data_IF_065099069968
#
_entry.id   IF_065099069968
#
_cell.length_a   1.000
_cell.length_b   1.000
_cell.length_c   1.000
_cell.angle_alpha   90.00
_cell.angle_beta   90.00
_cell.angle_gamma   90.00
#
_symmetry.space_group_name_H-M   'P 1'
#
loop_
_entity.id
_entity.type
_entity.pdbx_description
1 polymer ?
#
# COMPACT_ATOMS: atom_id res chain seq x y z
N UNK A 1 7.12 -23.39 -6.16
CA UNK A 1 8.64 -22.83 -6.62
C UNK A 1 7.96 -21.63 -7.29
N UNK A 2 6.90 -21.14 -8.72
CA UNK A 2 6.52 -20.24 -8.71
C UNK A 2 5.73 -19.20 -8.17
N UNK A 3 5.14 -19.63 -6.80
CA UNK A 3 4.76 -18.67 -5.83
C UNK A 3 5.72 -18.16 -4.74
N UNK A 4 6.75 -18.84 -4.84
CA UNK A 4 7.91 -18.72 -4.05
C UNK A 4 9.23 -17.03 -5.39
N UNK A 5 9.29 -17.03 -6.11
CA UNK A 5 10.07 -16.66 -7.12
C UNK A 5 9.50 -15.53 -8.15
N UNK A 6 8.41 -15.20 -7.79
CA UNK A 6 7.15 -14.00 -8.83
C UNK A 6 7.19 -12.70 -7.37
N UNK A 7 8.29 -13.26 -6.31
CA UNK A 7 8.16 -11.45 -5.69
C UNK A 7 9.21 -10.61 -5.61
N UNK A 8 9.34 -9.78 -7.20
CA UNK A 8 10.14 -8.54 -7.56
C UNK A 8 9.73 -7.65 -6.42
N UNK A 9 10.97 -7.59 -5.23
CA UNK A 9 11.13 -5.98 -4.72
C UNK A 9 10.24 -6.00 -3.74
N UNK A 10 10.02 -5.91 -2.91
CA UNK A 10 9.77 -5.42 -1.38
C UNK A 10 8.07 -5.56 -0.97
N UNK A 11 7.43 -6.16 -1.99
CA UNK A 11 6.05 -5.99 -1.80
C UNK A 11 5.13 -7.58 -1.24
N UNK A 12 5.49 -8.04 -1.14
CA UNK A 12 5.23 -9.99 -0.33
C UNK A 12 5.81 -9.46 1.62
N UNK A 13 6.93 -8.74 1.67
CA UNK A 13 6.82 -8.90 3.30
C UNK A 13 6.21 -7.85 3.74
N UNK A 14 5.54 -7.22 2.91
CA UNK A 14 4.33 -6.48 3.97
C UNK A 14 2.70 -7.41 3.67
N UNK A 15 2.64 -8.54 3.20
CA UNK A 15 1.48 -9.22 3.18
C UNK A 15 1.86 -10.68 4.27
N UNK A 16 2.54 -10.83 4.88
CA UNK A 16 2.81 -11.75 5.60
C UNK A 16 2.97 -11.51 6.73
N UNK A 17 2.81 -11.89 8.07
CA UNK A 17 2.80 -11.91 9.68
C UNK A 17 2.27 -11.09 10.52
N UNK A 18 1.06 -11.21 11.45
CA UNK A 18 0.97 -10.69 12.84
C UNK A 18 0.76 -11.80 13.73
N UNK A 19 1.88 -12.49 14.21
CA UNK A 19 1.64 -14.25 14.76
C UNK A 19 2.48 -13.82 15.87
N UNK A 20 1.70 -14.96 17.12
CA UNK A 20 2.07 -14.17 18.55
C UNK A 20 3.28 -15.51 18.89
N UNK A 21 4.07 -15.07 19.89
CA UNK A 21 5.37 -15.85 20.56
C UNK A 21 6.78 -16.07 20.31
N UNK A 22 7.89 -15.59 20.84
CA UNK A 22 9.06 -16.71 19.86
C UNK A 22 9.59 -16.67 21.38
N UNK A 23 10.77 -17.35 21.22
CA UNK A 23 11.76 -17.66 22.02
C UNK A 23 13.15 -17.36 21.31
N UNK A 24 14.39 -17.15 22.15
CA UNK A 24 15.24 -16.98 21.68
C UNK A 24 15.91 -18.27 20.85
N UNK A 25 16.37 -17.80 19.50
CA UNK A 25 16.60 -19.01 18.58
C UNK A 25 17.93 -19.49 19.46
N UNK A 26 18.36 -20.61 19.67
CA UNK A 26 19.55 -21.07 19.98
C UNK A 26 20.74 -20.83 18.98
N UNK A 27 22.12 -20.76 19.83
CA UNK A 27 22.98 -20.56 19.03
C UNK A 27 23.82 -20.81 17.78
N UNK A 28 23.33 -22.37 17.52
CA UNK A 28 23.78 -22.98 16.30
C UNK A 28 22.79 -22.91 15.31
N UNK A 29 21.65 -22.31 15.69
CA UNK A 29 20.67 -21.39 14.48
C UNK A 29 20.67 -20.99 14.38
N UNK A 30 21.33 -19.45 14.86
CA UNK A 30 22.11 -18.20 14.54
C UNK A 30 22.98 -18.49 13.60
N UNK A 31 23.67 -19.00 13.90
CA UNK A 31 24.97 -19.56 13.25
C UNK A 31 24.84 -19.86 11.49
N UNK A 32 23.66 -19.98 11.38
CA UNK A 32 23.73 -20.61 9.92
C UNK A 32 22.90 -19.69 9.27
N UNK A 33 23.28 -17.96 9.44
CA UNK A 33 22.68 -16.78 8.83
C UNK A 33 24.28 -16.49 8.55
N UNK A 34 24.64 -16.25 7.17
CA UNK A 34 26.12 -15.74 6.72
C UNK A 34 25.96 -14.55 7.37
N UNK A 35 27.24 -14.33 7.60
CA UNK A 35 28.17 -13.07 8.22
C UNK A 35 27.89 -12.17 7.34
N UNK A 36 27.60 -12.10 6.00
CA UNK A 36 27.57 -11.22 4.56
C UNK A 36 25.77 -10.67 4.63
N UNK A 37 25.08 -11.57 5.27
CA UNK A 37 23.40 -11.05 4.86
C UNK A 37 23.37 -9.57 5.11
N UNK A 38 22.89 -8.75 4.72
CA UNK A 38 22.34 -7.58 4.60
C UNK A 38 20.94 -7.38 5.23
N UNK A 39 19.88 -8.66 4.93
CA UNK A 39 18.40 -8.05 5.49
C UNK A 39 18.43 -9.82 6.55
N UNK A 40 17.78 -9.70 7.48
CA UNK A 40 17.03 -10.91 8.05
C UNK A 40 15.71 -10.54 8.73
N UNK A 41 14.80 -12.21 8.32
CA UNK A 41 13.76 -12.05 9.07
C UNK A 41 13.68 -12.83 9.81
N UNK A 42 12.64 -12.59 10.64
CA UNK A 42 12.44 -14.67 12.25
C UNK A 42 11.13 -14.63 11.96
N UNK A 43 10.81 -15.65 11.89
CA UNK A 43 9.27 -16.21 11.30
C UNK A 43 9.12 -17.63 12.94
N UNK A 44 8.13 -17.32 13.26
CA UNK A 44 7.95 -18.72 14.45
C UNK A 44 6.57 -19.18 13.52
N UNK A 45 6.85 -20.67 13.21
CA UNK A 45 5.68 -20.99 12.21
C UNK A 45 4.92 -21.74 13.42
N UNK A 46 5.08 -22.26 14.63
CA UNK A 46 3.92 -22.71 15.38
C UNK A 46 3.25 -21.04 15.99
N UNK A 47 3.65 -20.14 15.99
CA UNK A 47 2.67 -18.53 16.45
C UNK A 47 2.05 -18.51 15.54
N UNK A 48 2.57 -18.82 13.91
CA UNK A 48 1.57 -18.37 12.58
C UNK A 48 0.51 -19.44 12.76
N UNK A 49 0.54 -20.76 12.71
CA UNK A 49 -0.51 -21.71 12.64
C UNK A 49 -1.99 -21.67 13.45
N UNK A 50 -1.32 -21.15 14.74
CA UNK A 50 -1.82 -20.81 16.15
C UNK A 50 -2.80 -19.60 16.00
N UNK A 51 -2.64 -18.79 14.87
CA UNK A 51 -3.47 -17.60 15.18
C UNK A 51 -4.40 -17.58 14.34
N UNK A 52 -5.79 -16.73 15.21
CA UNK A 52 -6.98 -16.89 14.62
C UNK A 52 -7.51 -16.13 13.42
N UNK A 53 -6.96 -15.29 13.30
CA UNK A 53 -6.94 -14.58 11.70
C UNK A 53 -6.51 -16.21 10.33
N UNK A 54 -5.10 -16.14 10.35
CA UNK A 54 -4.40 -16.78 9.67
C UNK A 54 -5.15 -18.18 9.65
N UNK A 55 -5.63 -18.98 10.79
CA UNK A 55 -6.34 -20.20 10.73
C UNK A 55 -7.54 -19.69 10.09
N UNK A 56 -8.57 -18.25 10.52
CA UNK A 56 -9.44 -18.08 9.35
C UNK A 56 -9.40 -18.14 7.74
N UNK A 57 -8.41 -17.74 7.59
CA UNK A 57 -7.94 -17.49 6.05
C UNK A 57 -7.83 -19.00 5.45
N UNK A 58 -6.79 -19.46 6.38
CA UNK A 58 -6.78 -21.43 6.13
C UNK A 58 -7.85 -22.11 6.24
N UNK A 59 -8.80 -21.74 6.83
CA UNK A 59 -10.19 -22.34 6.80
C UNK A 59 -10.94 -22.21 6.08
N UNK A 60 -10.63 -21.40 5.05
CA UNK A 60 -11.17 -21.18 3.20
C UNK A 60 -10.83 -22.27 2.48
N UNK A 61 -9.33 -22.37 2.67
CA UNK A 61 -8.64 -23.23 1.80
C UNK A 61 -7.91 -24.97 2.59
N UNK A 62 -8.63 -24.96 4.12
CA UNK A 62 -7.52 -25.78 4.68
C UNK A 62 -7.94 -26.83 4.39
N UNK A 63 -8.59 -27.74 3.15
CA UNK A 63 -8.39 -28.73 2.36
C UNK A 63 -7.65 -28.73 1.78
N UNK A 64 -7.14 -27.88 0.82
CA UNK A 64 -6.44 -28.28 -0.42
C UNK A 64 -5.03 -27.73 -0.06
N UNK A 65 -4.86 -27.18 1.20
CA UNK A 65 -3.81 -27.16 1.79
C UNK A 65 -3.56 -28.76 2.39
N UNK A 66 -4.03 -29.13 3.54
CA UNK A 66 -4.02 -29.99 3.92
C UNK A 66 -3.72 -31.31 2.47
N UNK A 67 -4.77 -31.61 1.69
CA UNK A 67 -4.25 -32.01 0.26
C UNK A 67 -3.30 -32.85 -0.17
N UNK A 68 -2.56 -30.68 0.20
CA UNK A 68 -0.37 -30.58 -0.64
C UNK A 68 -0.12 -30.72 0.24
N UNK A 69 0.04 -30.75 1.54
CA UNK A 69 1.15 -31.10 2.21
C UNK A 69 0.83 -33.01 2.06
N UNK A 70 -0.36 -33.38 2.76
CA UNK A 70 0.17 -34.83 2.68
C UNK A 70 0.14 -35.28 1.19
N UNK A 71 -0.13 -35.20 -0.02
CA UNK A 71 0.84 -35.53 -0.95
C UNK A 71 2.53 -35.34 -1.37
N UNK A 72 3.49 -34.90 -0.42
CA UNK A 72 4.45 -34.75 -0.31
C UNK A 72 5.11 -34.80 1.34
N UNK A 73 3.68 -35.65 2.03
CA UNK A 73 4.03 -36.47 3.20
C UNK A 73 4.13 -35.70 4.31
N UNK A 74 3.69 -33.75 4.47
CA UNK A 74 3.83 -33.34 5.77
C UNK A 74 2.56 -32.87 6.15
N UNK A 75 2.22 -32.47 7.27
CA UNK A 75 1.50 -32.00 7.91
C UNK A 75 1.21 -30.17 8.51
N UNK A 76 0.74 -29.57 8.81
CA UNK A 76 0.79 -28.17 9.40
C UNK A 76 1.10 -27.91 10.39
N UNK A 77 1.53 -29.18 11.20
CA UNK A 77 2.63 -29.06 12.35
C UNK A 77 4.01 -29.19 12.22
N UNK A 78 4.33 -29.47 10.75
CA UNK A 78 5.97 -30.01 10.26
C UNK A 78 5.92 -28.47 9.53
N UNK A 79 5.32 -27.71 9.65
CA UNK A 79 5.36 -25.88 9.34
C UNK A 79 5.89 -25.48 10.40
N UNK A 80 5.73 -25.91 11.93
CA UNK A 80 5.63 -25.16 13.44
C UNK A 80 6.70 -25.11 13.54
N UNK A 81 7.87 -25.03 12.59
CA UNK A 81 9.51 -24.61 13.07
C UNK A 81 9.89 -23.04 13.31
N UNK A 82 10.62 -22.89 13.94
CA UNK A 82 11.19 -21.42 13.79
C UNK A 82 12.18 -21.23 12.23
N UNK A 83 12.36 -19.87 11.57
CA UNK A 83 12.32 -19.87 10.30
C UNK A 83 13.48 -18.59 10.55
N UNK A 84 14.49 -18.66 9.65
CA UNK A 84 15.44 -17.46 9.38
C UNK A 84 15.22 -17.26 8.19
N UNK A 85 14.90 -16.25 7.90
CA UNK A 85 15.20 -16.07 6.37
C UNK A 85 16.00 -14.66 6.55
N UNK A 86 17.13 -14.76 5.10
CA UNK A 86 18.01 -14.10 4.86
C UNK A 86 18.23 -13.92 3.89
N UNK A 87 19.12 -12.74 3.46
CA UNK A 87 19.60 -12.13 2.43
C UNK A 87 20.65 -11.50 1.89
N UNK A 88 21.31 -11.10 0.81
CA UNK A 88 22.25 -9.98 0.37
C UNK A 88 21.25 -9.35 -1.09
N UNK A 89 21.13 -7.97 -0.55
CA UNK A 89 20.83 -7.21 -2.02
C UNK A 89 21.79 -7.02 -2.86
N UNK A 90 22.79 -6.72 -2.28
CA UNK A 90 24.51 -6.62 -3.10
C UNK A 90 24.86 -7.73 -3.86
N UNK A 91 25.40 -8.87 -2.97
CA UNK A 91 25.31 -10.17 -3.24
C UNK A 91 24.23 -10.84 -4.13
N UNK A 92 22.81 -10.65 -4.14
CA UNK A 92 22.21 -11.43 -4.73
C UNK A 92 22.04 -13.10 -4.62
N UNK A 93 21.90 -12.98 -3.02
CA UNK A 93 21.49 -14.39 -2.66
C UNK A 93 20.75 -14.30 -1.36
N UNK A 94 20.42 -15.47 -1.40
CA UNK A 94 19.74 -15.37 -0.02
C UNK A 94 19.55 -17.11 0.60
N UNK A 95 18.30 -16.92 1.43
CA UNK A 95 18.10 -18.67 2.24
C UNK A 95 17.25 -18.42 3.39
N UNK A 96 16.82 -19.76 3.70
CA UNK A 96 16.03 -20.04 4.78
C UNK A 96 16.47 -21.03 5.92
N UNK A 97 17.10 -20.68 7.10
CA UNK A 97 17.47 -21.81 8.18
C UNK A 97 15.55 -21.92 8.39
N UNK A 98 15.36 -22.99 9.04
CA UNK A 98 14.37 -23.66 10.10
C UNK A 98 15.42 -24.89 10.58
N UNK A 99 15.03 -24.62 12.11
CA UNK A 99 14.56 -25.18 13.04
C UNK A 99 13.15 -25.27 13.54
N UNK A 100 13.34 -27.06 14.15
CA UNK A 100 12.46 -27.89 14.28
C UNK A 100 12.32 -28.28 15.82
N UNK A 101 11.28 -29.07 16.47
CA UNK A 101 11.44 -29.61 18.11
C UNK A 101 11.47 -31.13 17.88
N UNK A 102 11.02 -31.61 16.48
CA UNK A 102 10.32 -33.35 16.29
C UNK A 102 10.59 -34.10 15.36
N UNK A 103 11.67 -33.57 14.51
CA UNK A 103 12.08 -34.46 13.43
C UNK A 103 11.46 -33.23 11.89
N UNK A 104 10.40 -32.17 12.15
CA UNK A 104 9.92 -31.81 11.04
C UNK A 104 10.78 -30.97 10.26
N UNK A 105 12.36 -31.00 10.69
CA UNK A 105 12.88 -30.32 9.46
C UNK A 105 13.46 -31.43 8.27
N UNK A 106 13.93 -32.21 8.67
CA UNK A 106 14.18 -33.97 8.01
C UNK A 106 12.97 -33.98 7.05
N UNK A 107 11.57 -33.70 8.00
CA UNK A 107 10.38 -34.39 7.14
C UNK A 107 9.98 -33.50 5.68
N UNK A 108 10.67 -32.00 6.07
CA UNK A 108 10.24 -31.00 5.12
C UNK A 108 11.74 -31.35 4.14
N UNK A 109 12.96 -31.63 4.57
CA UNK A 109 13.91 -31.59 3.76
C UNK A 109 13.96 -33.41 2.40
N UNK A 110 13.24 -34.22 3.09
CA UNK A 110 12.85 -35.44 1.93
C UNK A 110 11.46 -34.50 1.09
N UNK A 111 10.54 -34.30 1.93
CA UNK A 111 9.66 -33.36 0.93
C UNK A 111 10.24 -33.05 -0.38
N UNK A 112 11.42 -31.12 0.45
CA UNK A 112 11.29 -31.28 -1.08
C UNK A 112 12.23 -32.16 -2.04
N UNK A 113 13.10 -33.09 -1.58
CA UNK A 113 14.09 -33.77 -1.96
C UNK A 113 12.87 -34.65 -3.21
N UNK A 114 12.25 -35.28 -2.55
CA UNK A 114 11.17 -36.13 -3.02
C UNK A 114 10.37 -35.01 -4.70
N UNK A 115 10.20 -33.75 -4.56
CA UNK A 115 9.60 -33.21 -5.42
C UNK A 115 10.39 -32.79 -6.56
N UNK A 116 12.23 -32.75 -6.42
CA UNK A 116 12.91 -32.68 -6.91
C UNK A 116 12.99 -33.76 -8.14
N UNK A 117 13.08 -35.09 -7.25
CA UNK A 117 12.61 -36.87 -8.44
C UNK A 117 11.62 -36.90 -8.81
N UNK A 118 10.63 -36.47 -8.61
CA UNK A 118 9.28 -36.27 -8.99
C UNK A 118 9.16 -35.70 -10.26
N UNK A 119 9.81 -34.41 -10.47
CA UNK A 119 10.36 -33.43 -11.91
C UNK A 119 11.11 -33.60 -12.39
N UNK A 120 12.05 -34.83 -12.30
CA UNK A 120 13.60 -35.21 -12.74
C UNK A 120 14.43 -34.04 -12.73
N UNK A 121 14.58 -33.27 -11.95
CA UNK A 121 15.56 -32.56 -11.33
C UNK A 121 16.94 -32.68 -11.61
N UNK A 122 17.85 -32.74 -11.88
CA UNK A 122 19.06 -32.99 -11.99
C UNK A 122 19.78 -32.20 -10.82
N UNK A 123 20.26 -33.07 -9.87
CA UNK A 123 21.02 -33.04 -8.50
C UNK A 123 21.72 -33.73 -8.07
N UNK A 124 22.67 -33.50 -7.15
CA UNK A 124 23.69 -34.02 -6.57
C UNK A 124 23.25 -33.85 -5.02
N UNK A 125 23.54 -35.36 -4.20
CA UNK A 125 23.13 -35.94 -3.08
C UNK A 125 24.34 -36.50 -2.66
N UNK A 126 25.13 -35.92 -1.32
CA UNK A 126 26.10 -36.48 -0.66
C UNK A 126 25.83 -36.37 0.96
N UNK A 127 26.30 -37.41 1.89
CA UNK A 127 26.19 -37.66 2.99
C UNK A 127 27.65 -37.91 3.79
N UNK A 128 27.30 -36.93 5.22
CA UNK A 128 28.95 -36.64 5.62
C UNK A 128 28.16 -36.18 6.77
N UNK A 129 28.68 -37.54 7.97
CA UNK A 129 27.81 -37.83 8.92
C UNK A 129 26.52 -37.94 9.41
N UNK A 130 25.85 -36.86 10.27
CA UNK A 130 24.25 -36.71 10.62
C UNK A 130 24.20 -36.08 8.84
N UNK A 131 24.74 -34.99 8.31
CA UNK A 131 24.56 -33.99 7.45
C UNK A 131 24.19 -34.74 6.32
N UNK A 132 23.02 -34.28 5.70
CA UNK A 132 22.94 -34.78 4.35
C UNK A 132 22.81 -33.23 3.52
N UNK A 133 23.53 -33.47 1.99
CA UNK A 133 23.88 -32.03 1.02
C UNK A 133 22.64 -32.28 -0.25
N UNK A 134 22.24 -31.46 -1.00
CA UNK A 134 21.58 -31.48 -1.90
C UNK A 134 21.83 -30.47 -3.36
N UNK A 135 22.41 -30.53 -4.00
CA UNK A 135 22.52 -29.37 -4.99
C UNK A 135 22.01 -29.40 -6.25
N UNK A 136 21.16 -28.19 -6.45
CA UNK A 136 20.72 -27.62 -7.88
C UNK A 136 21.86 -26.62 -8.36
N UNK A 137 21.58 -26.28 -9.64
CA UNK A 137 22.12 -25.48 -10.63
C UNK A 137 22.01 -24.11 -9.20
N UNK A 138 20.55 -23.80 -9.19
CA UNK A 138 20.88 -22.36 -8.28
C UNK A 138 21.04 -22.61 -6.83
N UNK A 139 20.64 -23.24 -6.31
CA UNK A 139 20.13 -23.92 -5.00
C UNK A 139 20.61 -25.07 -4.15
N UNK A 140 20.88 -25.10 -2.83
CA UNK A 140 21.84 -25.83 -2.16
C UNK A 140 20.53 -26.09 -0.90
N UNK A 141 20.38 -27.69 -0.79
CA UNK A 141 19.64 -27.91 0.78
C UNK A 141 20.71 -28.22 1.35
N UNK A 142 20.57 -28.12 3.24
CA UNK A 142 21.21 -28.68 3.99
C UNK A 142 20.67 -29.28 5.04
N UNK A 143 20.71 -30.77 5.42
CA UNK A 143 19.88 -31.01 6.06
C UNK A 143 21.44 -31.64 7.39
N UNK A 144 21.52 -30.64 8.89
CA UNK A 144 22.51 -30.47 9.51
C UNK A 144 22.14 -31.48 10.56
N UNK A 145 21.17 -31.91 10.64
CA UNK A 145 20.60 -32.97 11.77
C UNK A 145 18.60 -32.94 11.59
N UNK A 146 18.17 -33.71 12.43
CA UNK A 146 16.53 -34.11 12.06
C UNK A 146 15.74 -32.42 12.36
N UNK A 147 16.49 -31.97 13.11
CA UNK A 147 15.67 -30.84 13.61
C UNK A 147 16.46 -29.41 13.14
N UNK A 148 17.49 -29.28 11.93
CA UNK A 148 17.97 -28.15 11.48
C UNK A 148 18.37 -28.24 10.06
N UNK A 149 17.29 -27.56 9.44
CA UNK A 149 17.90 -26.98 7.92
C UNK A 149 17.78 -25.99 7.30
N UNK A 150 18.48 -25.98 6.11
CA UNK A 150 19.32 -24.94 5.41
C UNK A 150 18.89 -24.98 3.69
N UNK A 151 17.74 -24.05 3.40
CA UNK A 151 17.77 -23.92 2.24
C UNK A 151 18.90 -22.44 1.53
N UNK A 152 19.37 -22.76 0.51
CA UNK A 152 20.26 -21.84 0.25
C UNK A 152 19.89 -21.48 -1.46
N UNK A 153 20.06 -19.93 -1.50
CA UNK A 153 19.76 -19.95 -3.15
C UNK A 153 20.51 -18.94 -4.18
N UNK A 154 20.95 -19.13 -5.23
CA UNK A 154 22.35 -18.90 -6.45
C UNK A 154 23.55 -18.83 -5.55
N UNK A 155 23.95 -19.04 -4.69
CA UNK A 155 25.46 -19.15 -4.00
C UNK A 155 25.81 -20.81 -3.92
N UNK A 156 26.00 -21.65 -4.57
CA UNK A 156 26.47 -22.78 -4.11
C UNK A 156 27.21 -23.59 -3.64
N UNK A 157 28.04 -22.37 -2.70
CA UNK A 157 29.16 -22.46 -2.37
C UNK A 157 29.42 -23.08 -0.96
N UNK A 158 28.84 -24.47 -0.32
CA UNK A 158 28.54 -24.67 1.35
C UNK A 158 29.17 -24.31 2.14
N UNK A 159 30.86 -23.69 1.56
CA UNK A 159 31.33 -23.13 2.60
C UNK A 159 31.36 -21.90 3.12
N UNK A 160 30.18 -20.97 2.02
CA UNK A 160 29.55 -19.92 2.66
C UNK A 160 28.68 -19.85 3.95
N UNK A 161 28.10 -20.94 3.69
CA UNK A 161 27.25 -21.36 4.90
C UNK A 161 27.83 -22.00 6.06
N UNK A 162 29.17 -22.67 6.35
CA UNK A 162 29.68 -22.91 7.06
C UNK A 162 30.78 -22.47 7.72
N UNK A 163 31.11 -20.92 7.44
CA UNK A 163 32.00 -20.45 7.88
C UNK A 163 31.73 -19.87 9.30
N UNK A 164 32.07 -19.91 10.37
CA UNK A 164 31.82 -19.48 11.69
C UNK A 164 31.73 -18.46 11.81
N UNK A 165 30.50 -17.43 11.76
CA UNK A 165 30.95 -16.34 11.85
C UNK A 165 29.43 -15.62 12.59
N UNK A 166 29.45 -14.56 13.80
CA UNK A 166 28.31 -14.48 14.13
C UNK A 166 27.79 -12.99 13.33
N UNK A 167 26.40 -13.32 12.59
CA UNK A 167 25.77 -11.88 11.92
C UNK A 167 25.65 -11.03 12.60
N UNK A 168 26.36 -9.51 12.52
CA UNK A 168 26.61 -8.88 13.20
C UNK A 168 24.63 -8.34 13.44
N UNK A 169 24.05 -8.82 12.53
CA UNK A 169 22.54 -8.25 12.61
C UNK A 169 21.92 -9.18 13.99
N UNK A 170 22.30 -10.50 14.03
CA UNK A 170 21.47 -11.20 14.91
C UNK A 170 22.36 -11.25 16.36
N UNK A 171 23.36 -10.18 17.00
CA UNK A 171 23.60 -9.37 17.78
C UNK A 171 22.96 -9.01 18.78
N UNK A 172 22.47 -8.23 18.01
CA UNK A 172 21.48 -6.92 18.12
C UNK A 172 20.15 -7.39 18.50
N UNK A 173 19.78 -8.33 17.62
CA UNK A 173 18.24 -8.98 17.83
C UNK A 173 17.72 -9.69 18.95
N UNK A 174 17.41 -9.15 19.93
CA UNK A 174 16.61 -9.77 21.28
C UNK A 174 15.06 -10.60 20.94
N UNK A 175 15.63 -11.70 20.73
CA UNK A 175 14.33 -12.62 19.74
C UNK A 175 13.16 -12.93 20.64
N UNK A 176 14.10 -12.72 22.07
CA UNK A 176 12.91 -13.14 23.37
C UNK A 176 11.86 -12.30 23.34
N UNK A 177 12.19 -10.97 23.02
CA UNK A 177 11.11 -9.62 22.73
C UNK A 177 10.65 -9.28 21.88
N UNK A 178 11.04 -10.23 20.76
CA UNK A 178 10.85 -10.09 19.49
C UNK A 178 9.48 -11.27 18.68
N UNK A 179 8.63 -10.51 18.19
CA UNK A 179 7.60 -11.14 17.94
C UNK A 179 7.57 -11.84 16.22
N UNK A 180 6.82 -12.61 16.06
CA UNK A 180 7.33 -13.68 14.52
C UNK A 180 6.88 -12.32 13.62
N UNK A 181 7.57 -12.83 12.66
CA UNK A 181 7.86 -11.55 11.41
C UNK A 181 8.46 -9.86 11.71
N UNK A 182 9.48 -9.96 12.59
CA UNK A 182 10.51 -8.85 12.81
C UNK A 182 11.68 -8.99 11.89
N UNK A 183 11.67 -7.72 10.84
CA UNK A 183 12.71 -8.02 10.14
C UNK A 183 14.09 -6.83 10.51
N UNK A 184 15.32 -7.12 10.22
CA UNK A 184 16.47 -6.29 10.39
C UNK A 184 16.88 -5.88 8.84
N UNK A 185 17.61 -4.94 8.75
CA UNK A 185 17.87 -4.35 6.99
C UNK A 185 19.40 -3.94 7.82
N UNK A 186 20.06 -3.75 7.03
CA UNK A 186 21.31 -3.09 7.13
C UNK A 186 21.05 -2.30 5.77
N UNK A 187 21.59 -0.80 5.91
CA UNK A 187 21.11 -0.22 4.39
C UNK A 187 22.40 0.35 4.07
N UNK A 188 22.74 0.24 2.37
CA UNK A 188 24.05 0.59 2.22
C UNK A 188 24.58 1.90 2.51
N UNK A 189 26.06 1.61 2.95
CA UNK A 189 26.91 3.02 3.17
C UNK A 189 26.94 3.94 1.72
N UNK A 190 26.53 3.97 0.90
CA UNK A 190 26.50 4.51 -0.10
C UNK A 190 25.28 4.60 -0.82
N UNK A 191 24.44 5.56 -0.50
CA UNK A 191 23.28 5.87 -1.33
C UNK A 191 23.24 6.05 -2.81
N UNK A 192 22.51 5.43 -3.92
CA UNK A 192 22.64 5.95 -4.85
C UNK A 192 22.39 7.72 -4.56
N UNK A 193 23.17 8.57 -5.40
CA UNK A 193 23.49 9.80 -5.28
C UNK A 193 22.10 10.86 -5.67
N UNK A 194 21.09 10.18 -6.31
CA UNK A 194 20.26 11.11 -7.09
C UNK A 194 19.15 11.01 -5.10
N UNK A 195 18.47 10.07 -4.69
CA UNK A 195 18.06 9.96 -3.57
C UNK A 195 18.57 10.48 -2.23
N UNK A 196 19.71 10.57 -2.09
CA UNK A 196 20.56 11.53 -0.61
C UNK A 196 20.72 12.65 -0.61
N UNK A 197 20.43 13.34 -1.56
CA UNK A 197 20.69 14.94 -1.65
C UNK A 197 19.54 15.57 -0.85
N UNK A 198 17.85 15.09 -0.95
CA UNK A 198 16.97 15.60 -0.42
C UNK A 198 16.64 15.00 1.01
N UNK A 199 17.19 13.80 1.85
CA UNK A 199 17.60 13.55 2.77
C UNK A 199 17.94 14.46 3.56
N UNK A 200 17.13 14.49 5.03
CA UNK A 200 18.00 15.26 6.05
C UNK A 200 19.33 14.22 6.71
N UNK A 201 20.41 15.40 6.63
CA UNK A 201 21.77 14.56 6.83
C UNK A 201 21.81 13.51 7.98
N UNK A 202 21.16 13.13 8.90
CA UNK A 202 20.97 12.38 9.82
C UNK A 202 20.53 10.51 9.15
N UNK A 203 20.11 11.08 8.23
CA UNK A 203 19.10 9.64 7.32
C UNK A 203 20.39 9.17 6.84
N UNK A 204 21.55 9.48 6.28
CA UNK A 204 22.78 9.60 5.43
C UNK A 204 23.64 8.54 6.77
N UNK A 205 22.89 8.64 7.78
CA UNK A 205 24.13 7.76 8.82
C UNK A 205 23.72 6.45 9.77
N UNK A 206 21.84 6.19 8.93
CA UNK A 206 21.19 5.28 8.97
C UNK A 206 22.76 4.09 9.00
N UNK A 207 22.38 2.93 9.60
CA UNK A 207 22.71 1.92 9.50
C UNK A 207 21.95 0.81 9.06
N UNK A 208 21.30 0.47 10.48
CA UNK A 208 20.23 -0.39 10.56
C UNK A 208 18.57 -0.10 10.93
N UNK A 209 17.82 -0.52 10.22
CA UNK A 209 16.84 -0.61 10.43
C UNK A 209 15.96 -1.82 11.09
N UNK A 210 14.96 -1.65 12.05
CA UNK A 210 14.84 -2.70 12.82
C UNK A 210 12.75 -2.30 12.92
N UNK A 211 12.10 -3.52 11.95
CA UNK A 211 10.71 -3.15 12.63
C UNK A 211 10.43 -4.60 13.50
N UNK A 212 9.77 -4.06 14.76
CA UNK A 212 9.12 -5.27 15.61
C UNK A 212 7.62 -4.95 15.78
N UNK A 213 7.04 -6.26 15.26
CA UNK A 213 5.26 -5.97 15.64
C UNK A 213 5.16 -6.84 16.43
N UNK A 214 4.11 -6.26 17.75
CA UNK A 214 4.05 -7.53 18.83
C UNK A 214 2.62 -7.31 18.07
N UNK A 215 2.23 -9.07 18.07
CA UNK A 215 1.00 -9.84 17.44
C UNK A 215 0.49 -10.29 19.01
N UNK A 216 0.13 -8.89 20.11
CA UNK A 216 -0.78 -9.16 21.05
C UNK A 216 -2.38 -8.80 20.30
N UNK A 217 -3.47 -9.63 20.06
CA UNK A 217 -4.59 -9.14 19.59
C UNK A 217 -5.41 -8.47 20.01
N UNK A 218 -5.30 -7.87 21.18
CA UNK A 218 -5.48 -6.87 22.20
C UNK A 218 -5.13 -5.59 22.09
N UNK A 219 -3.85 -5.49 21.78
CA UNK A 219 -3.05 -4.39 21.38
C UNK A 219 -1.61 -4.35 20.52
N UNK A 220 -2.33 -4.01 19.04
CA UNK A 220 -1.24 -4.47 18.72
C UNK A 220 -0.32 -3.23 18.75
N UNK A 221 1.16 -3.22 19.01
CA UNK A 221 2.24 -2.38 18.91
C UNK A 221 3.10 -2.69 17.31
N UNK A 222 3.83 -1.38 17.02
CA UNK A 222 4.68 -1.74 15.85
C UNK A 222 5.87 -0.92 17.03
N UNK A 223 7.16 -1.51 17.27
CA UNK A 223 8.51 -0.83 17.51
C UNK A 223 8.98 -0.47 16.09
N UNK A 224 10.10 0.39 15.88
CA UNK A 224 10.44 0.56 15.07
C UNK A 224 11.87 1.77 15.55
N UNK A 225 13.18 0.54 15.23
CA UNK A 225 15.04 0.96 15.68
C UNK A 225 15.48 1.31 14.87
N UNK A 226 15.92 2.43 14.51
CA UNK A 226 16.93 3.05 13.63
C UNK A 226 18.33 3.54 13.97
N UNK A 227 19.30 2.42 14.42
CA UNK A 227 20.53 2.46 14.11
C UNK A 227 21.30 3.45 13.35
N UNK A 228 21.92 4.53 14.16
CA UNK A 228 22.84 4.99 13.00
C UNK A 228 24.56 4.84 13.40
N UNK A 229 25.42 5.46 12.48
CA UNK A 229 26.53 5.00 13.02
C UNK A 229 27.73 6.29 13.50
N UNK A 230 26.83 7.36 14.42
CA UNK A 230 26.95 8.26 15.48
C UNK A 230 26.16 8.29 16.43
N UNK A 231 26.29 9.12 17.48
CA UNK A 231 25.48 9.10 18.67
C UNK A 231 24.81 10.63 18.69
N UNK A 232 25.20 11.46 17.64
CA UNK A 232 24.38 12.68 17.45
C UNK A 232 23.36 12.52 16.07
N UNK A 233 23.64 11.49 15.24
CA UNK A 233 22.45 11.19 14.29
C UNK A 233 21.26 10.53 14.80
N UNK A 234 21.07 9.98 16.13
CA UNK A 234 19.55 9.73 16.31
C UNK A 234 18.79 10.87 16.78
N UNK A 235 19.80 11.73 17.59
CA UNK A 235 18.85 13.39 18.18
C UNK A 235 18.40 14.22 16.92
N UNK A 236 19.39 14.55 15.87
CA UNK A 236 18.35 14.87 14.67
C UNK A 236 17.66 14.60 14.51
N UNK A 237 17.94 12.89 14.10
CA UNK A 237 16.63 12.45 13.50
C UNK A 237 15.36 12.51 14.22
N UNK A 238 15.50 12.35 15.86
CA UNK A 238 14.62 12.31 16.62
C UNK A 238 13.64 14.01 16.30
N UNK A 239 14.74 15.10 16.49
CA UNK A 239 14.56 16.60 16.05
C UNK A 239 13.33 16.99 14.59
N UNK A 240 14.07 16.14 13.68
CA UNK A 240 13.13 16.15 12.30
C UNK A 240 11.84 15.20 12.28
N UNK A 241 12.14 14.15 12.76
CA UNK A 241 10.84 13.72 13.07
C UNK A 241 9.78 14.08 13.93
N UNK A 242 9.95 14.70 15.14
CA UNK A 242 9.23 16.13 16.05
C UNK A 242 8.51 17.13 15.12
N UNK A 243 9.46 17.61 14.09
CA UNK A 243 8.99 18.71 13.44
C UNK A 243 7.84 18.12 12.69
N UNK A 244 8.18 16.83 11.46
CA UNK A 244 6.87 16.29 10.99
C UNK A 244 6.10 16.23 11.10
N UNK A 245 6.34 15.35 12.69
CA UNK A 245 5.40 15.02 13.54
C UNK A 245 4.00 16.04 13.76
N UNK A 246 4.71 17.46 14.31
CA UNK A 246 3.70 18.83 14.74
C UNK A 246 3.15 19.06 13.41
N UNK A 247 3.46 19.38 12.59
CA UNK A 247 2.54 19.18 11.30
C UNK A 247 1.53 18.32 10.85
N UNK A 248 1.79 17.00 11.28
CA UNK A 248 0.24 16.04 11.15
C UNK A 248 -0.69 16.19 12.39
N UNK A 249 -0.02 16.97 13.98
CA UNK A 249 -0.58 16.79 14.62
C UNK A 249 -1.36 17.86 15.14
N UNK A 250 -0.80 19.34 14.15
CA UNK A 250 -1.80 20.34 14.07
C UNK A 250 -3.30 19.94 13.35
N UNK A 251 -3.21 19.28 13.02
CA UNK A 251 -5.00 18.51 12.09
C UNK A 251 -5.22 17.57 12.73
N UNK A 252 -4.17 16.65 13.42
CA UNK A 252 -4.98 15.46 13.77
C UNK A 252 -4.00 15.60 15.38
N UNK A 253 -4.45 15.88 16.74
CA UNK A 253 -3.47 15.75 17.86
C UNK A 253 -3.91 15.02 18.57
N UNK A 254 -4.86 13.34 18.06
CA UNK A 254 -4.66 12.34 18.56
C UNK A 254 -3.35 11.97 18.37
N UNK A 255 -2.85 11.69 17.53
CA UNK A 255 -2.17 11.17 16.94
C UNK A 255 0.02 10.77 17.60
N UNK A 256 -0.20 11.55 18.47
CA UNK A 256 0.85 11.69 19.09
C UNK A 256 0.85 11.22 19.92
N UNK A 257 -0.31 10.67 20.75
CA UNK A 257 -0.68 10.29 22.25
C UNK A 257 -0.64 8.37 21.88
N UNK A 258 -0.15 7.97 20.26
CA UNK A 258 -0.49 6.62 20.08
C UNK A 258 1.05 6.44 18.88
N UNK A 259 1.70 7.31 19.33
CA UNK A 259 3.23 7.15 19.22
C UNK A 259 3.84 7.71 20.41
N UNK A 260 4.93 6.83 21.07
CA UNK A 260 6.14 7.27 22.25
C UNK A 260 7.59 7.20 21.08
N UNK A 261 8.33 7.86 21.47
CA UNK A 261 9.61 8.23 20.93
C UNK A 261 11.11 8.19 22.08
N UNK A 262 11.80 7.88 21.62
CA UNK A 262 13.14 7.82 22.56
C UNK A 262 14.66 7.40 21.79
N UNK A 263 15.47 8.31 22.08
CA UNK A 263 17.17 7.96 21.62
C UNK A 263 17.84 7.24 23.19
N UNK A 264 18.32 6.55 22.36
CA UNK A 264 19.31 6.00 23.47
C UNK A 264 20.54 5.34 22.85
N UNK A 265 21.84 6.61 23.01
CA UNK A 265 23.21 6.22 22.24
C UNK A 265 22.88 6.47 20.83
N UNK A 266 23.27 5.11 20.17
CA UNK A 266 23.30 5.55 18.57
C UNK A 266 21.79 5.03 18.34
N UNK A 267 20.75 4.80 18.93
CA UNK A 267 19.26 4.65 18.68
C UNK A 267 18.30 5.58 18.70
N UNK A 268 17.31 5.29 17.72
CA UNK A 268 15.95 6.04 17.47
C UNK A 268 14.85 5.01 18.40
N UNK A 269 14.24 4.82 18.91
CA UNK A 269 13.52 4.32 18.64
C UNK A 269 11.86 4.66 18.82
N UNK A 270 10.67 3.95 18.25
CA UNK A 270 9.78 4.57 17.83
C UNK A 270 8.83 3.43 18.04
N UNK A 271 8.09 3.86 18.84
CA UNK A 271 7.14 2.66 19.42
C UNK A 271 5.12 3.43 19.04
N UNK A 272 5.09 2.80 17.70
CA UNK A 272 3.42 2.72 17.47
C UNK A 272 2.33 1.85 17.82
N UNK A 273 1.09 2.47 18.65
CA UNK A 273 0.10 1.44 19.12
C UNK A 273 -0.73 1.30 18.19
N UNK A 274 -1.98 0.74 18.08
CA UNK A 274 -2.90 -0.16 17.15
C UNK A 274 -3.74 1.29 16.98
N UNK A 275 -3.84 2.13 17.87
CA UNK A 275 -4.89 3.30 17.25
C UNK A 275 -4.07 4.54 16.58
N UNK A 276 -3.05 4.24 16.35
CA UNK A 276 -1.80 5.45 15.63
C UNK A 276 -1.95 4.77 13.92
N UNK A 277 -2.12 4.11 13.58
CA UNK A 277 -2.76 3.30 12.32
C UNK A 277 -4.24 3.55 11.44
N UNK A 278 -5.32 3.85 12.66
CA UNK A 278 -6.23 3.75 12.37
C UNK A 278 -6.18 5.19 12.39
N UNK A 279 -6.35 6.36 13.19
CA UNK A 279 -6.23 7.62 13.16
C UNK A 279 -4.87 8.13 11.92
N UNK A 280 -4.40 7.90 11.49
CA UNK A 280 -3.48 7.75 10.09
C UNK A 280 -4.40 7.56 8.94
N UNK A 281 -4.78 5.79 8.83
CA UNK A 281 -6.13 5.73 7.67
C UNK A 281 -7.17 6.52 8.29
N UNK A 282 -7.78 6.89 9.21
CA UNK A 282 -8.54 8.36 9.02
C UNK A 282 -8.23 9.31 8.70
N UNK A 283 -6.89 10.26 9.23
CA UNK A 283 -6.54 11.26 8.73
C UNK A 283 -6.20 11.01 6.78
N UNK A 284 -5.37 10.01 6.39
CA UNK A 284 -5.43 9.97 4.93
C UNK A 284 -6.82 9.71 4.51
N UNK A 285 -7.88 9.11 5.27
CA UNK A 285 -9.33 9.16 4.34
C UNK A 285 -9.83 10.58 4.25
N UNK A 286 -9.53 11.49 5.50
CA UNK A 286 -10.10 12.75 5.47
C UNK A 286 -8.95 14.03 4.63
N UNK A 287 -8.32 13.29 4.00
CA UNK A 287 -7.06 14.51 3.38
C UNK A 287 -7.27 14.28 1.79
N UNK A 288 -7.42 12.42 1.32
CA UNK A 288 -8.11 12.33 -0.02
C UNK A 288 -9.26 12.49 0.18
N UNK A 289 -10.02 12.62 0.98
CA UNK A 289 -11.81 13.34 0.90
C UNK A 289 -11.58 14.69 0.15
N UNK A 290 -10.71 15.68 0.85
CA UNK A 290 -10.66 17.40 0.48
C UNK A 290 -9.67 17.61 -0.56
N UNK A 291 -8.76 16.68 -0.90
CA UNK A 291 -8.06 16.59 -2.28
C UNK A 291 -8.85 16.71 -3.17
N UNK A 292 -10.30 15.18 -3.19
CA UNK A 292 -11.28 14.96 -4.26
C UNK A 292 -12.01 16.52 -4.66
N UNK A 293 -12.35 16.86 -3.17
CA UNK A 293 -13.59 18.25 -3.54
C UNK A 293 -12.53 19.05 -4.07
N UNK A 294 -11.38 19.55 -3.74
CA UNK A 294 -10.40 20.88 -4.32
C UNK A 294 -10.55 20.63 -5.95
N UNK A 295 -9.95 19.41 -6.50
CA UNK A 295 -9.74 19.20 -7.39
C UNK A 295 -11.06 19.23 -8.44
N UNK A 296 -12.24 18.91 -7.93
CA UNK A 296 -13.72 18.93 -8.58
C UNK A 296 -14.04 20.84 -8.64
N UNK A 297 -13.60 20.96 -7.54
CA UNK A 297 -13.89 22.82 -7.78
C UNK A 297 -12.64 23.03 -8.50
N UNK A 298 -11.46 22.90 -8.68
CA UNK A 298 -10.48 23.08 -9.80
C UNK A 298 -11.02 23.24 -11.33
N UNK A 299 -11.65 21.65 -11.28
CA UNK A 299 -11.85 21.65 -12.71
C UNK A 299 -13.16 22.53 -13.10
N UNK A 300 -14.40 22.52 -12.46
CA UNK A 300 -15.35 23.50 -12.32
C UNK A 300 -15.14 24.81 -12.67
N UNK A 301 -14.39 25.55 -12.10
CA UNK A 301 -13.69 26.69 -12.44
C UNK A 301 -12.81 26.72 -13.53
N UNK A 302 -12.16 25.62 -13.93
CA UNK A 302 -12.10 25.69 -15.48
C UNK A 302 -13.11 25.82 -16.32
N UNK A 303 -14.08 24.95 -16.48
CA UNK A 303 -15.22 24.64 -17.45
C UNK A 303 -15.59 25.94 -17.09
N UNK A 304 -16.11 26.60 -15.65
CA UNK A 304 -16.69 28.38 -15.73
C UNK A 304 -16.06 29.37 -16.83
N UNK A 305 -14.52 28.98 -16.89
CA UNK A 305 -13.89 29.90 -17.74
C UNK A 305 -13.85 29.77 -19.42
N UNK A 306 -13.93 28.63 -19.44
CA UNK A 306 -14.29 28.37 -21.01
C UNK A 306 -15.97 28.36 -21.31
N UNK A 307 -16.54 28.30 -20.11
CA UNK A 307 -17.98 28.63 -20.59
C UNK A 307 -18.24 30.27 -20.66
N UNK A 308 -17.52 30.90 -19.88
CA UNK A 308 -17.40 32.47 -20.25
C UNK A 308 -17.17 32.99 -21.54
N UNK A 309 -15.83 32.35 -21.66
CA UNK A 309 -15.03 32.85 -23.41
C UNK A 309 -15.89 31.97 -24.26
N UNK A 310 -16.52 31.24 -23.91
CA UNK A 310 -17.36 30.71 -25.23
C UNK A 310 -18.66 31.74 -25.29
N UNK A 311 -19.28 32.04 -24.26
CA UNK A 311 -20.47 33.46 -24.42
C UNK A 311 -20.27 34.45 -24.93
N UNK A 312 -19.63 34.54 -24.61
CA UNK A 312 -18.44 35.69 -25.12
C UNK A 312 -18.68 35.98 -26.61
N UNK A 313 -18.03 34.85 -27.24
CA UNK A 313 -17.79 34.47 -29.00
C UNK A 313 -18.93 34.56 -29.06
N UNK A 314 -20.73 34.14 -28.24
CA UNK A 314 -21.22 33.88 -29.12
C UNK A 314 -22.61 34.02 -28.48
N UNK A 315 -22.71 35.58 -28.60
CA UNK A 315 -23.56 36.59 -28.19
C UNK A 315 -24.49 36.28 -26.62
N UNK A 316 -23.70 35.67 -25.79
CA UNK A 316 -23.66 35.01 -24.50
C UNK A 316 -24.79 33.41 -24.39
N UNK A 317 -24.62 33.03 -25.84
CA UNK A 317 -25.08 31.67 -25.19
C UNK A 317 -24.23 30.75 -24.62
N UNK A 318 -24.18 30.21 -23.72
CA UNK A 318 -23.28 28.85 -22.85
C UNK A 318 -23.64 27.54 -23.91
N UNK A 319 -22.19 26.92 -23.79
CA UNK A 319 -22.39 26.01 -24.99
C UNK A 319 -23.16 24.57 -25.40
N UNK A 320 -23.64 24.20 -25.88
CA UNK A 320 -24.44 22.83 -25.80
C UNK A 320 -24.08 21.91 -25.15
N UNK A 321 -22.73 21.43 -25.02
CA UNK A 321 -21.73 20.35 -24.23
C UNK A 321 -20.34 21.04 -24.08
N UNK A 322 -19.39 20.09 -22.97
CA UNK A 322 -18.70 20.18 -22.72
C UNK A 322 -17.67 19.79 -24.06
N UNK A 323 -18.32 18.87 -25.15
CA UNK A 323 -17.53 18.30 -26.32
C UNK A 323 -17.51 19.80 -26.92
N UNK A 324 -18.53 20.32 -27.08
CA UNK A 324 -18.12 21.84 -27.77
C UNK A 324 -16.85 22.74 -27.17
N UNK A 325 -17.07 22.90 -26.52
CA UNK A 325 -15.92 23.49 -25.71
C UNK A 325 -14.33 22.89 -25.56
N UNK A 326 -13.93 21.53 -25.66
CA UNK A 326 -12.99 20.74 -26.56
C UNK A 326 -12.82 21.16 -28.15
N UNK A 327 -13.69 21.39 -28.88
CA UNK A 327 -13.58 21.33 -30.36
C UNK A 327 -13.04 22.51 -30.40
N UNK A 328 -13.65 23.72 -29.91
CA UNK A 328 -13.06 25.03 -30.03
C UNK A 328 -11.95 25.61 -29.49
N UNK A 329 -11.02 24.68 -28.79
CA UNK A 329 -9.54 24.73 -28.01
C UNK A 329 -9.92 25.48 -26.80
N UNK A 330 -10.94 25.39 -26.08
CA UNK A 330 -11.44 26.31 -24.77
C UNK A 330 -10.62 25.49 -23.68
N UNK A 331 -10.63 24.05 -23.87
CA UNK A 331 -9.87 23.10 -23.35
C UNK A 331 -8.33 22.97 -23.33
N UNK A 332 -7.71 23.16 -22.51
CA UNK A 332 -5.79 23.51 -22.68
C UNK A 332 -5.33 21.45 -22.76
N UNK A 333 -6.37 20.80 -21.56
CA UNK A 333 -6.33 19.38 -21.74
C UNK A 333 -7.61 18.84 -21.58
N UNK A 334 -8.12 17.93 -22.04
CA UNK A 334 -9.41 17.29 -22.04
C UNK A 334 -9.47 15.63 -21.54
N UNK A 335 -8.22 15.27 -21.15
CA UNK A 335 -7.77 14.43 -20.08
C UNK A 335 -8.16 14.83 -18.78
N UNK A 336 -7.81 15.78 -18.65
CA UNK A 336 -8.06 16.38 -17.19
C UNK A 336 -9.27 16.38 -16.61
N UNK A 337 -10.61 16.21 -17.34
CA UNK A 337 -11.93 15.98 -16.72
C UNK A 337 -12.24 14.89 -16.24
N UNK A 338 -11.34 13.86 -15.55
CA UNK A 338 -11.50 12.47 -15.32
C UNK A 338 -11.37 12.80 -13.77
N UNK A 339 -12.16 12.84 -12.93
CA UNK A 339 -11.84 12.78 -11.43
C UNK A 339 -11.10 11.52 -11.01
N UNK A 340 -10.30 11.61 -10.37
CA UNK A 340 -8.88 10.32 -10.13
C UNK A 340 -10.03 8.98 -9.50
N UNK A 341 -11.13 9.12 -8.80
CA UNK A 341 -11.94 8.18 -8.17
C UNK A 341 -13.12 8.01 -9.07
N UNK A 342 -13.54 8.38 -10.13
CA UNK A 342 -14.49 8.23 -11.39
C UNK A 342 -14.12 6.52 -11.71
N UNK A 343 -14.73 5.38 -11.84
CA UNK A 343 -14.66 4.21 -12.16
C UNK A 343 -15.47 4.08 -12.90
N UNK A 344 -16.62 5.28 -13.19
CA UNK A 344 -18.05 4.97 -14.97
C UNK A 344 -17.37 5.96 -15.79
N UNK A 345 -16.71 6.41 -15.67
CA UNK A 345 -16.55 7.42 -16.80
C UNK A 345 -15.83 6.23 -18.05
N UNK A 346 -15.32 6.76 -19.11
CA UNK A 346 -14.47 6.19 -20.07
C UNK A 346 -13.47 7.31 -20.35
N UNK A 347 -12.19 6.88 -20.35
CA UNK A 347 -11.48 8.29 -20.61
C UNK A 347 -11.05 8.70 -22.02
N UNK A 348 -11.04 9.64 -22.52
CA UNK A 348 -10.99 10.43 -23.76
C UNK A 348 -9.69 9.43 -24.55
N UNK A 349 -10.63 9.44 -25.28
CA UNK A 349 -9.33 8.24 -26.92
C UNK A 349 -9.17 9.16 -27.36
N UNK A 350 -8.93 10.51 -27.57
CA UNK A 350 -8.68 11.79 -28.72
C UNK A 350 -9.76 12.16 -29.85
N UNK A 351 -10.46 11.41 -29.95
CA UNK A 351 -11.74 11.20 -30.75
C UNK A 351 -12.42 12.91 -30.08
N UNK A 352 -13.33 12.24 -29.85
CA UNK A 352 -14.82 13.65 -29.02
C UNK A 352 -15.33 13.16 -28.04
N UNK A 353 -15.06 14.53 -27.49
CA UNK A 353 -14.91 14.66 -26.25
C UNK A 353 -16.37 14.77 -25.62
N UNK A 354 -17.42 13.96 -25.18
CA UNK A 354 -18.55 13.71 -24.69
C UNK A 354 -18.83 13.44 -23.25
N UNK A 355 -20.15 13.59 -22.63
CA UNK A 355 -20.62 13.21 -21.67
C UNK A 355 -20.19 12.02 -20.57
N UNK A 356 -20.06 10.93 -21.96
CA UNK A 356 -19.31 9.20 -20.92
C UNK A 356 -17.81 9.57 -20.93
N UNK A 357 -17.14 10.64 -21.25
CA UNK A 357 -15.71 11.01 -21.03
C UNK A 357 -15.32 12.13 -19.51
N UNK A 358 -15.98 11.84 -18.81
CA UNK A 358 -16.02 13.08 -17.86
C UNK A 358 -16.76 13.42 -16.44
N UNK A 359 -16.18 13.26 -15.58
CA UNK A 359 -16.94 13.12 -14.08
C UNK A 359 -17.54 14.14 -13.89
N UNK A 360 -17.92 15.05 -14.54
CA UNK A 360 -18.87 16.60 -14.34
C UNK A 360 -19.81 16.40 -15.72
N UNK A 361 -21.21 16.76 -14.80
CA UNK A 361 -22.47 16.58 -15.93
C UNK A 361 -23.00 18.46 -16.11
N UNK A 362 -23.15 18.61 -17.69
CA UNK A 362 -23.66 20.10 -17.65
C UNK A 362 -24.54 20.23 -18.50
N UNK A 363 -25.27 20.67 -17.76
CA UNK A 363 -27.41 21.46 -17.81
C UNK A 363 -27.10 22.65 -18.18
N UNK A 364 -25.81 23.42 -18.67
CA UNK A 364 -26.29 24.92 -19.04
C UNK A 364 -26.68 25.09 -20.60
N UNK A 365 -26.60 23.82 -21.47
CA UNK A 365 -27.37 23.96 -23.01
C UNK A 365 -28.67 24.95 -23.22
N UNK A 366 -28.94 26.16 -23.81
CA UNK A 366 -30.00 26.65 -24.02
C UNK A 366 -29.87 27.80 -23.14
N UNK A 367 -28.99 28.34 -22.47
CA UNK A 367 -29.38 29.09 -21.37
C UNK A 367 -28.41 30.34 -22.07
N UNK A 368 -28.77 31.40 -21.75
CA UNK A 368 -28.06 33.02 -22.24
C UNK A 368 -27.54 33.36 -21.15
N UNK A 369 -26.36 33.70 -20.92
CA UNK A 369 -25.97 34.51 -20.02
C UNK A 369 -26.44 35.88 -19.62
N UNK A 370 -26.76 36.59 -20.92
CA UNK A 370 -27.19 38.13 -20.56
C UNK A 370 -28.65 38.15 -20.23
N UNK A 371 -29.49 36.63 -20.27
CA UNK A 371 -30.93 36.53 -20.03
C UNK A 371 -31.35 35.99 -19.19
N UNK A 372 -30.03 35.50 -18.20
CA UNK A 372 -29.76 35.39 -16.77
C UNK A 372 -30.45 35.76 -15.40
N UNK A 373 -31.87 35.57 -15.35
CA UNK A 373 -32.19 36.97 -14.07
C UNK A 373 -31.23 36.42 -13.11
N UNK A 374 -30.88 35.49 -12.46
CA UNK A 374 -30.13 34.55 -10.94
C UNK A 374 -29.25 34.26 -11.53
N UNK A 375 -27.82 34.56 -12.04
CA UNK A 375 -26.83 33.92 -12.61
C UNK A 375 -26.25 33.09 -11.43
N UNK A 376 -25.48 33.90 -9.84
CA UNK A 376 -25.26 33.20 -8.80
C UNK A 376 -26.24 31.72 -8.61
N UNK A 377 -27.10 31.54 -9.06
CA UNK A 377 -28.07 30.45 -8.26
C UNK A 377 -28.55 29.69 -9.48
N UNK A 378 -28.10 29.99 -10.80
CA UNK A 378 -28.69 29.40 -11.59
C UNK A 378 -27.28 28.08 -12.32
N UNK A 379 -27.36 26.46 -11.79
CA UNK A 379 -26.37 25.93 -12.02
C UNK A 379 -25.51 25.42 -13.52
N UNK A 380 -24.70 25.53 -13.67
CA UNK A 380 -24.40 24.92 -15.09
C UNK A 380 -23.70 23.54 -15.46
N UNK A 381 -22.60 23.29 -14.46
CA UNK A 381 -22.23 22.44 -14.28
C UNK A 381 -21.74 21.89 -13.10
N UNK A 382 -21.72 20.34 -12.92
CA UNK A 382 -21.54 19.75 -11.26
C UNK A 382 -20.63 18.95 -11.45
N UNK A 383 -20.28 18.04 -10.25
CA UNK A 383 -20.02 16.75 -10.24
C UNK A 383 -21.17 15.64 -10.62
N UNK A 384 -20.76 14.42 -11.34
CA UNK A 384 -22.12 13.52 -11.26
C UNK A 384 -22.23 12.73 -9.99
N UNK A 385 -23.63 13.19 -9.42
CA UNK A 385 -23.62 13.17 -8.04
C UNK A 385 -23.23 11.33 -7.51
N UNK A 386 -23.27 10.61 -8.66
CA UNK A 386 -23.25 8.80 -8.38
C UNK A 386 -22.31 8.95 -7.92
N UNK A 387 -20.65 9.84 -8.34
CA UNK A 387 -19.54 9.59 -8.45
C UNK A 387 -18.72 9.85 -7.14
N UNK A 388 -19.46 10.51 -5.94
CA UNK A 388 -19.15 11.19 -4.70
C UNK A 388 -20.00 10.06 -3.64
N UNK A 389 -19.23 9.87 -2.76
CA UNK A 389 -19.95 9.24 -1.25
C UNK A 389 -19.85 10.23 -0.71
N UNK A 390 -19.45 12.18 -0.78
CA UNK A 390 -19.08 12.74 0.30
C UNK A 390 -21.18 13.28 -0.32
N UNK A 391 -21.48 13.94 1.22
CA UNK A 391 -22.59 14.55 0.74
C UNK A 391 -22.65 16.13 0.68
N UNK A 392 -21.47 16.24 -0.21
CA UNK A 392 -21.48 17.40 -1.12
C UNK A 392 -20.86 17.53 -2.31
N UNK A 393 -21.19 18.09 -3.22
CA UNK A 393 -21.29 17.98 -4.45
C UNK A 393 -20.46 19.28 -5.20
N UNK A 394 -19.53 19.79 -5.86
CA UNK A 394 -19.25 20.89 -6.26
C UNK A 394 -20.19 21.44 -7.39
N UNK A 395 -20.34 22.32 -7.37
CA UNK A 395 -21.25 23.10 -8.48
C UNK A 395 -21.12 24.49 -9.38
N UNK A 396 -21.11 24.85 -10.65
CA UNK A 396 -20.23 25.98 -11.01
C UNK A 396 -21.65 26.26 -11.46
N UNK A 397 -22.23 27.84 -11.48
CA UNK A 397 -23.17 28.38 -11.29
C UNK A 397 -22.85 29.77 -12.96
N UNK A 398 -23.60 29.95 -12.90
CA UNK A 398 -23.39 31.13 -14.25
C UNK A 398 -23.19 32.42 -13.79
N UNK A 399 -22.50 32.60 -12.73
CA UNK A 399 -21.34 34.15 -12.78
C UNK A 399 -20.06 33.36 -12.67
N UNK A 400 -19.81 32.25 -12.66
CA UNK A 400 -18.60 31.43 -12.84
C UNK A 400 -18.11 31.19 -11.24
N UNK A 401 -18.90 31.14 -10.34
CA UNK A 401 -18.51 30.73 -8.65
C UNK A 401 -18.71 29.11 -9.00
N UNK A 402 -17.64 28.77 -8.42
CA UNK A 402 -18.02 27.15 -7.91
C UNK A 402 -18.60 26.94 -6.27
N UNK A 403 -19.48 26.65 -6.01
CA UNK A 403 -19.79 26.16 -4.53
C UNK A 403 -19.57 24.66 -4.11
N UNK A 404 -19.52 24.35 -3.22
CA UNK A 404 -19.88 22.54 -2.70
C UNK A 404 -21.55 22.71 -1.88
N UNK A 405 -22.37 22.27 -2.28
CA UNK A 405 -23.82 22.22 -2.10
C UNK A 405 -24.15 20.50 -1.80
N UNK A 406 -25.07 20.51 -0.72
CA UNK A 406 -25.23 19.43 0.34
C UNK A 406 -26.03 18.68 -1.29
N UNK A 407 -25.46 17.39 -1.92
CA UNK A 407 -25.78 16.22 -2.31
C UNK A 407 -26.27 14.81 -2.17
N UNK A 408 -26.64 14.76 -1.04
CA UNK A 408 -26.96 13.48 -0.15
C UNK A 408 -28.07 13.06 -1.07
N UNK A 409 -28.00 11.49 -1.14
CA UNK A 409 -28.65 10.70 -1.22
C UNK A 409 -29.70 11.21 -2.61
N UNK A 410 -28.73 11.66 -3.08
CA UNK A 410 -29.39 12.26 -4.78
C UNK A 410 -28.51 11.24 -5.84
N UNK A 411 -29.51 10.28 -6.25
CA UNK A 411 -28.87 9.53 -7.48
C UNK A 411 -28.39 9.93 -8.51
N UNK A 412 -29.29 11.24 -9.70
CA UNK A 412 -29.36 11.16 -10.66
C UNK A 412 -29.11 12.80 -10.68
N UNK A 413 -28.30 13.34 -11.61
CA UNK A 413 -28.61 14.94 -12.20
C UNK A 413 -29.85 15.24 -11.93
N UNK A 414 -31.12 15.37 -12.79
CA UNK A 414 -32.05 15.57 -12.41
C UNK A 414 -32.31 15.73 -10.73
N UNK A 415 -32.37 14.71 -10.31
CA UNK A 415 -32.74 15.05 -8.59
C UNK A 415 -32.04 16.11 -7.72
N UNK A 416 -30.51 15.92 -8.39
CA UNK A 416 -29.81 17.24 -7.90
C UNK A 416 -29.90 18.53 -8.01
N UNK A 417 -30.12 18.99 -9.61
CA UNK A 417 -30.47 20.26 -10.04
C UNK A 417 -31.96 20.75 -9.42
N UNK A 418 -32.84 19.60 -9.40
CA UNK A 418 -34.61 19.74 -8.54
C UNK A 418 -33.91 20.19 -7.31
N UNK A 419 -33.03 19.73 -6.63
CA UNK A 419 -32.88 20.22 -4.96
C UNK A 419 -32.06 21.79 -4.98
N UNK A 420 -31.19 21.54 -6.30
CA UNK A 420 -30.71 22.68 -6.50
C UNK A 420 -31.90 24.14 -6.46
N UNK A 421 -32.34 23.92 -7.09
CA UNK A 421 -33.18 24.46 -7.52
C UNK A 421 -34.81 25.05 -6.83
N UNK A 422 -34.73 24.23 -5.85
CA UNK A 422 -35.87 24.17 -4.65
C UNK A 422 -36.18 25.77 -3.97
N UNK A 423 -37.27 26.20 -4.28
CA UNK A 423 -37.87 27.74 -3.71
C UNK A 423 -36.99 28.74 -4.30
N UNK A 424 -36.12 28.54 -5.50
CA UNK A 424 -35.44 29.51 -6.40
C UNK A 424 -36.07 29.83 -7.70
N UNK A 425 -37.01 31.71 -7.55
CA UNK A 425 -37.09 31.13 -9.22
C UNK A 425 -36.64 31.65 -9.95
N UNK A 426 -36.40 30.82 -11.22
CA UNK A 426 -35.38 30.73 -12.15
C UNK A 426 -36.07 30.41 -13.51
N UNK A 427 -36.39 31.46 -14.37
CA UNK A 427 -36.72 31.01 -15.66
C UNK A 427 -36.54 29.78 -16.67
N UNK A 428 -35.30 29.80 -16.13
CA UNK A 428 -34.05 28.99 -16.86
C UNK A 428 -34.38 26.96 -16.18
N UNK A 429 -35.35 27.55 -15.23
CA UNK A 429 -35.29 25.93 -14.56
C UNK A 429 -36.14 25.09 -15.32
N UNK A 430 -36.94 24.80 -16.08
CA UNK A 430 -37.25 23.96 -16.92
C UNK A 430 -36.21 23.30 -18.18
N UNK A 431 -35.53 24.43 -18.65
CA UNK A 431 -34.71 23.64 -19.52
C UNK A 431 -33.48 22.98 -18.99
N UNK A 432 -32.73 23.74 -17.36
CA UNK A 432 -32.02 22.96 -16.65
C UNK A 432 -32.48 21.50 -16.38
N UNK A 433 -33.39 20.93 -15.81
CA UNK A 433 -34.05 20.04 -15.32
C UNK A 433 -34.36 19.27 -16.87
N UNK A 434 -34.61 19.74 -18.17
CA UNK A 434 -34.90 18.92 -19.07
C UNK A 434 -33.15 18.45 -19.39
N UNK A 435 -32.34 19.45 -19.60
CA UNK A 435 -31.21 18.69 -19.63
C UNK A 435 -30.33 18.04 -18.83
N UNK A 436 -30.70 18.07 -17.23
CA UNK A 436 -30.09 17.16 -16.57
C UNK A 436 -30.67 15.61 -16.68
N UNK A 437 -32.43 15.77 -17.25
CA UNK A 437 -32.75 14.64 -16.97
C UNK A 437 -32.19 13.90 -18.36
N UNK A 438 -32.27 14.58 -19.57
CA UNK A 438 -31.25 14.34 -21.03
C UNK A 438 -29.72 13.54 -20.19
N UNK A 439 -28.84 14.25 -19.36
CA UNK A 439 -27.47 13.62 -18.87
C UNK A 439 -27.99 12.34 -18.34
N UNK A 440 -28.88 11.92 -17.53
CA UNK A 440 -29.35 10.99 -17.02
C UNK A 440 -29.70 9.61 -17.63
N UNK A 441 -30.34 9.90 -19.09
CA UNK A 441 -30.47 8.93 -19.89
C UNK A 441 -29.28 8.48 -20.61
N UNK A 442 -28.43 9.61 -20.94
CA UNK A 442 -26.91 9.23 -20.95
C UNK A 442 -25.87 8.77 -20.69
N UNK A 443 -25.84 8.55 -19.05
CA UNK A 443 -25.52 7.92 -18.42
C UNK A 443 -26.16 6.38 -17.67
N UNK A 444 -26.91 5.85 -18.12
CA UNK A 444 -27.71 5.05 -18.34
C UNK A 444 -28.45 4.67 -16.67
N UNK A 445 -29.09 5.85 -16.30
CA UNK A 445 -29.70 6.33 -15.02
C UNK A 445 -31.39 6.73 -15.27
N UNK A 446 -31.37 7.53 -16.08
CA UNK A 446 -32.78 8.10 -16.75
C UNK A 446 -33.97 6.49 -16.88
N UNK A 447 -35.05 7.17 -17.28
CA UNK A 447 -36.08 6.34 -17.55
C UNK A 447 -36.37 6.54 -19.23
#
# INVERSE_FOLDING_TARGET
MKLFLSVRGLSAAAAVVLLSGCGDPDADFKAKVPTGAEAVMYLDGAAVIHNKTVEKELRKNNKELDEKLAAVSLKKEDLAGRFLFFGSFTGKWGGVAMQSKDGAAARLFDAIVKGFKDKKEKFTESVSGKQRRVSLDRMSLILYHENLLLLAVEKNEFAFYETPGKNPLLADLDFKNMLSGAMSVKLPQEPNVDTATQMVPALKKLTIVTLNAPASPDSFHLEIKLLFSDDKAPVEAFAALNMGLEMIARENPGILKNLDRKTDGKELRIDLNSAFFTEIAEAGRKARERARGLAAVAQLKQVGLACSMYADDHAGDFPDSLGALAGKQYFLDTKSYIAPYDRTSVPFDGKTFAEKNTSYAYAGKGVNLTKVKHPSLTPLAFEKPWLTETDQIAVLYADGQVRKTPGSGRKTCAEFIAGLLNGVPSPEKEILLKNAAELDVLNGRGK
#
